data_IF_625970842911
#
_entry.id   IF_625970842911
#
_cell.length_a   1.000
_cell.length_b   1.000
_cell.length_c   1.000
_cell.angle_alpha   90.00
_cell.angle_beta   90.00
_cell.angle_gamma   90.00
#
_symmetry.space_group_name_H-M   'P 1'
#
loop_
_entity.id
_entity.type
_entity.pdbx_description
1 polymer ?
#
# COMPACT_ATOMS: atom_id res chain seq x y z
N UNK A 1 56.77 -19.14 47.23
CA UNK A 1 57.34 -17.87 47.37
C UNK A 1 57.36 -16.31 46.45
N UNK A 2 56.83 -15.77 46.84
CA UNK A 2 55.45 -14.83 46.28
C UNK A 2 56.82 -13.58 45.93
N UNK A 3 56.64 -13.32 44.22
CA UNK A 3 57.42 -12.06 43.94
C UNK A 3 56.95 -11.47 43.25
N UNK A 4 57.55 -9.97 43.97
CA UNK A 4 57.18 -8.42 43.18
C UNK A 4 57.81 -8.06 42.74
N UNK A 5 58.11 -7.72 41.23
CA UNK A 5 58.64 -6.63 40.65
C UNK A 5 58.42 -5.50 40.04
N UNK A 6 58.40 -4.46 40.73
CA UNK A 6 58.34 -2.63 40.74
C UNK A 6 59.34 -2.22 39.56
N UNK A 7 59.30 -1.81 38.43
CA UNK A 7 60.24 -0.66 37.38
C UNK A 7 59.75 0.40 37.49
N UNK A 8 60.85 0.95 38.10
CA UNK A 8 60.29 2.66 38.32
C UNK A 8 61.25 3.38 37.47
N UNK A 9 61.40 2.76 36.38
CA UNK A 9 62.13 3.72 34.70
C UNK A 9 61.37 4.56 34.61
N UNK A 10 61.82 5.52 34.55
CA UNK A 10 60.56 6.91 33.22
C UNK A 10 60.77 7.12 32.10
N UNK A 11 61.20 5.95 31.62
CA UNK A 11 60.61 5.36 29.83
C UNK A 11 61.34 4.34 29.07
N UNK A 12 61.21 2.88 29.36
CA UNK A 12 61.82 2.25 28.83
C UNK A 12 61.08 1.06 29.84
N UNK A 13 61.77 -0.22 28.94
CA UNK A 13 61.11 -1.45 29.63
C UNK A 13 62.41 -1.85 30.71
N UNK A 14 62.08 -1.73 31.87
CA UNK A 14 63.42 -2.09 32.63
C UNK A 14 63.60 -3.76 32.75
N UNK A 15 62.26 -4.30 32.87
CA UNK A 15 62.74 -5.86 32.63
C UNK A 15 62.13 -5.97 31.38
N UNK A 16 62.99 -6.63 30.06
CA UNK A 16 63.09 -6.78 29.37
C UNK A 16 62.08 -9.05 28.77
N UNK A 17 62.07 -9.45 30.36
CA UNK A 17 62.01 -10.74 29.78
C UNK A 17 61.56 -11.23 31.81
N UNK A 18 60.73 -12.19 31.99
CA UNK A 18 60.59 -12.54 32.90
C UNK A 18 59.73 -13.88 32.60
N UNK A 19 60.22 -15.08 33.50
CA UNK A 19 60.23 -16.57 33.30
C UNK A 19 59.44 -17.20 34.67
N UNK A 20 58.71 -17.72 34.35
CA UNK A 20 57.78 -17.89 35.89
C UNK A 20 58.14 -19.68 36.00
N UNK A 21 59.40 -19.77 36.20
CA UNK A 21 59.55 -21.44 35.78
C UNK A 21 59.71 -22.36 37.52
N UNK A 22 59.22 -23.17 37.70
CA UNK A 22 59.56 -23.86 38.98
C UNK A 22 58.08 -24.86 39.62
N UNK A 23 58.53 -24.70 40.71
CA UNK A 23 57.51 -25.71 42.14
C UNK A 23 55.58 -25.19 41.86
N UNK A 24 54.69 -25.77 41.79
CA UNK A 24 53.73 -25.40 41.66
C UNK A 24 52.94 -23.91 42.67
N UNK A 25 52.58 -23.45 42.17
CA UNK A 25 52.03 -22.32 42.63
C UNK A 25 52.50 -20.83 43.27
N UNK A 26 53.47 -20.86 42.12
CA UNK A 26 54.41 -19.54 42.09
C UNK A 26 53.35 -17.98 42.21
N UNK A 27 53.51 -17.31 42.35
CA UNK A 27 52.60 -15.74 42.71
C UNK A 27 53.80 -14.82 42.17
N UNK A 28 53.48 -14.26 40.91
CA UNK A 28 54.52 -12.81 40.17
C UNK A 28 53.46 -12.00 40.46
N UNK A 29 53.80 -10.35 40.84
CA UNK A 29 53.22 -8.97 41.08
C UNK A 29 54.24 -8.25 40.13
N UNK A 30 53.02 -7.54 39.23
CA UNK A 30 54.15 -6.80 38.37
C UNK A 30 53.58 -5.42 38.84
N UNK A 31 54.52 -4.47 38.69
CA UNK A 31 54.57 -2.44 38.45
C UNK A 31 55.21 -1.99 37.86
N UNK A 32 54.69 -1.51 36.41
CA UNK A 32 55.45 -0.71 35.78
C UNK A 32 55.71 -1.17 34.42
N UNK A 33 56.84 -1.05 33.70
CA UNK A 33 56.62 -1.49 32.40
C UNK A 33 57.92 -2.75 31.77
N UNK A 34 56.90 -3.66 31.07
CA UNK A 34 57.85 -4.94 30.73
C UNK A 34 57.38 -5.25 29.32
N UNK A 35 58.48 -6.09 29.00
CA UNK A 35 58.57 -6.09 28.00
C UNK A 35 57.66 -7.61 27.49
N UNK A 36 57.89 -8.79 27.92
CA UNK A 36 57.56 -10.24 27.86
C UNK A 36 57.56 -10.99 29.35
N UNK A 37 56.34 -11.53 29.17
CA UNK A 37 56.59 -12.95 30.95
C UNK A 37 55.69 -13.51 29.90
N UNK A 38 56.26 -15.23 30.37
CA UNK A 38 56.31 -16.39 29.94
C UNK A 38 55.83 -17.29 31.26
N UNK A 39 54.46 -17.57 31.46
CA UNK A 39 54.17 -18.04 32.64
C UNK A 39 54.47 -20.11 32.09
N UNK A 40 55.14 -20.89 33.07
CA UNK A 40 55.83 -22.62 32.62
C UNK A 40 55.13 -23.01 34.01
N UNK A 41 54.51 -22.58 34.18
CA UNK A 41 54.45 -23.09 35.61
C UNK A 41 53.06 -23.58 36.64
N UNK A 42 52.75 -24.48 37.13
CA UNK A 42 50.81 -24.90 37.45
C UNK A 42 50.87 -24.03 38.70
N UNK A 43 49.36 -23.91 38.48
CA UNK A 43 48.20 -23.48 39.84
C UNK A 43 49.36 -21.33 40.39
N UNK A 44 50.15 -21.48 39.14
CA UNK A 44 50.57 -20.13 39.49
C UNK A 44 49.84 -18.87 39.26
N UNK A 45 49.96 -17.69 39.89
CA UNK A 45 49.35 -16.35 39.41
C UNK A 45 50.22 -15.17 39.07
N UNK A 46 49.54 -14.29 37.87
CA UNK A 46 50.38 -13.44 37.66
C UNK A 46 49.37 -12.18 38.12
N UNK A 47 49.84 -11.10 38.75
CA UNK A 47 49.26 -9.89 38.62
C UNK A 47 49.63 -8.96 37.84
N UNK A 48 49.28 -7.76 37.22
CA UNK A 48 49.80 -6.71 36.44
C UNK A 48 49.01 -5.60 37.19
N UNK A 49 49.65 -5.32 38.48
CA UNK A 49 49.22 -3.75 39.27
C UNK A 49 49.05 -2.51 38.86
N UNK A 50 50.13 -2.37 38.10
CA UNK A 50 50.06 -1.07 37.17
C UNK A 50 51.22 -0.98 36.11
N UNK A 51 51.07 -0.30 34.79
CA UNK A 51 52.19 -0.36 33.90
C UNK A 51 51.62 -0.89 32.94
N UNK A 52 52.64 -1.23 31.95
CA UNK A 52 52.34 -1.68 30.55
C UNK A 52 53.13 -3.19 30.37
N UNK A 53 52.89 -3.90 29.51
CA UNK A 53 53.31 -5.32 29.18
C UNK A 53 52.98 -6.00 28.24
N UNK A 54 54.13 -5.43 26.87
CA UNK A 54 53.92 -5.79 26.12
C UNK A 54 53.62 -6.98 25.89
N UNK A 55 53.74 -8.36 26.13
CA UNK A 55 53.17 -9.42 25.86
C UNK A 55 53.30 -10.62 27.49
N UNK A 56 52.28 -11.36 27.64
CA UNK A 56 52.09 -12.19 28.42
C UNK A 56 51.58 -13.78 27.85
N UNK A 57 52.52 -14.71 27.79
CA UNK A 57 52.53 -15.96 27.52
C UNK A 57 52.29 -16.79 28.47
N UNK A 58 51.03 -18.00 28.66
CA UNK A 58 50.52 -18.54 29.37
C UNK A 58 50.78 -20.20 29.01
N UNK A 59 51.83 -20.81 28.89
CA UNK A 59 52.12 -21.96 28.06
C UNK A 59 51.43 -23.17 28.31
N UNK A 60 51.29 -24.24 27.71
CA UNK A 60 50.37 -25.37 27.83
C UNK A 60 50.45 -26.24 29.37
N UNK A 61 51.99 -25.56 30.01
CA UNK A 61 52.65 -26.54 30.99
C UNK A 61 51.87 -25.61 32.48
N UNK A 62 51.64 -24.80 31.77
CA UNK A 62 51.14 -23.58 33.37
C UNK A 62 49.26 -23.56 33.49
N UNK A 63 49.19 -24.76 33.80
CA UNK A 63 47.69 -25.67 34.00
C UNK A 63 47.14 -24.61 35.07
N UNK A 64 45.55 -24.80 35.53
CA UNK A 64 45.18 -24.27 36.81
C UNK A 64 45.54 -22.48 37.06
N UNK A 65 46.52 -21.76 36.23
CA UNK A 65 46.80 -20.98 36.44
C UNK A 65 46.06 -19.64 36.05
N UNK A 66 45.98 -18.33 37.14
CA UNK A 66 45.13 -17.54 37.11
C UNK A 66 46.39 -15.66 36.49
N UNK A 67 45.59 -14.98 35.66
CA UNK A 67 46.27 -13.62 35.13
C UNK A 67 45.26 -12.86 35.51
N UNK A 68 45.85 -11.80 36.41
CA UNK A 68 44.65 -11.17 37.07
C UNK A 68 45.45 -9.18 36.56
N UNK A 69 44.58 -7.99 35.99
CA UNK A 69 44.83 -7.23 35.55
C UNK A 69 44.26 -6.46 35.89
N UNK A 70 44.74 -5.71 36.91
CA UNK A 70 44.33 -4.40 37.69
C UNK A 70 44.02 -3.03 36.75
N UNK A 71 42.96 -2.46 37.39
CA UNK A 71 42.48 -1.06 36.33
C UNK A 71 43.67 -0.18 36.34
N UNK A 72 43.99 0.81 35.25
CA UNK A 72 44.80 0.98 34.70
C UNK A 72 46.16 0.78 34.41
N UNK A 73 46.28 -0.79 34.42
CA UNK A 73 47.14 -1.85 33.90
C UNK A 73 46.79 -1.95 32.64
N UNK A 74 48.04 -1.90 31.99
CA UNK A 74 47.38 -2.16 29.75
C UNK A 74 48.47 -3.54 29.78
N UNK A 75 47.80 -4.67 28.66
CA UNK A 75 49.19 -5.67 28.16
C UNK A 75 48.82 -5.73 26.44
N UNK A 76 49.36 -5.22 26.39
CA UNK A 76 49.23 -5.35 24.45
C UNK A 76 48.90 -6.85 23.96
N UNK A 77 49.16 -7.93 24.54
CA UNK A 77 49.00 -9.17 23.46
C UNK A 77 49.55 -10.48 25.42
N UNK A 78 47.90 -11.11 25.16
CA UNK A 78 47.81 -11.84 26.09
C UNK A 78 47.51 -13.67 24.96
N UNK A 79 48.62 -14.41 25.41
CA UNK A 79 48.11 -15.48 24.33
C UNK A 79 47.90 -17.01 25.77
N UNK A 80 46.97 -17.63 25.47
CA UNK A 80 46.88 -18.50 26.11
C UNK A 80 46.66 -19.95 25.85
N UNK A 81 47.80 -21.04 26.10
CA UNK A 81 47.78 -22.48 25.52
C UNK A 81 47.19 -23.19 25.83
N UNK A 82 46.73 -23.06 27.64
CA UNK A 82 46.16 -23.46 28.59
C UNK A 82 44.79 -22.82 29.06
N UNK A 83 43.72 -23.26 29.59
CA UNK A 83 42.70 -23.12 29.98
C UNK A 83 43.21 -22.25 31.67
N UNK A 84 43.05 -20.96 30.82
CA UNK A 84 43.40 -19.55 32.22
C UNK A 84 41.81 -18.57 31.98
N UNK A 85 41.95 -18.46 33.99
CA UNK A 85 41.24 -17.48 34.45
C UNK A 85 41.59 -16.27 34.09
N UNK A 86 41.85 -14.90 33.67
CA UNK A 86 41.93 -13.96 33.58
C UNK A 86 40.96 -13.28 34.10
N UNK A 87 41.20 -12.12 34.98
CA UNK A 87 40.20 -11.26 35.72
C UNK A 87 40.89 -9.93 35.93
N UNK A 88 40.03 -8.93 35.99
CA UNK A 88 40.41 -7.66 36.75
C UNK A 88 39.35 -6.32 35.90
N UNK A 89 40.24 -5.38 35.91
CA UNK A 89 39.48 -4.50 34.60
C UNK A 89 40.35 -3.38 34.12
N UNK A 90 41.86 -4.39 33.59
CA UNK A 90 42.70 -3.61 33.06
C UNK A 90 42.59 -3.82 31.39
N UNK A 91 43.27 -3.34 30.68
CA UNK A 91 43.12 -3.57 29.03
C UNK A 91 44.07 -4.35 29.01
N UNK A 92 43.19 -4.65 27.55
CA UNK A 92 44.03 -6.02 26.92
C UNK A 92 43.92 -5.61 25.31
N UNK A 93 44.57 -5.28 24.78
CA UNK A 93 45.26 -4.85 22.98
C UNK A 93 44.44 -6.45 22.46
N UNK A 94 45.38 -7.39 22.43
CA UNK A 94 45.24 -8.59 21.61
C UNK A 94 44.97 -10.22 22.55
N UNK A 95 43.99 -10.27 22.78
CA UNK A 95 44.00 -11.89 23.70
C UNK A 95 43.85 -13.13 22.33
N UNK A 96 45.07 -14.12 22.66
CA UNK A 96 44.69 -14.91 22.10
C UNK A 96 44.62 -16.53 22.71
N UNK A 97 43.63 -17.41 22.32
CA UNK A 97 43.01 -18.62 23.17
C UNK A 97 43.12 -19.90 22.13
N UNK A 98 44.23 -20.36 22.55
CA UNK A 98 44.45 -22.05 21.61
C UNK A 98 43.97 -23.06 22.64
N UNK A 99 43.66 -22.74 23.68
CA UNK A 99 42.96 -24.27 24.65
C UNK A 99 41.52 -23.49 25.13
N UNK A 100 40.83 -24.61 24.97
CA UNK A 100 39.47 -24.35 25.38
C UNK A 100 38.85 -23.91 27.08
N UNK A 101 38.15 -23.45 27.69
CA UNK A 101 37.93 -23.57 28.96
C UNK A 101 38.47 -22.23 29.40
N UNK A 102 39.13 -21.21 28.79
CA UNK A 102 39.40 -19.96 29.37
C UNK A 102 38.51 -19.01 29.64
N UNK A 103 38.59 -18.58 30.59
CA UNK A 103 36.80 -17.33 31.36
C UNK A 103 38.21 -16.19 31.16
N UNK A 104 37.68 -14.67 30.77
CA UNK A 104 38.25 -13.16 30.62
C UNK A 104 36.86 -12.53 30.97
N UNK A 105 36.82 -11.84 32.29
CA UNK A 105 36.42 -11.31 32.96
C UNK A 105 36.08 -9.36 31.59
N UNK A 106 37.10 -8.89 31.23
CA UNK A 106 36.84 -7.93 30.24
C UNK A 106 37.19 -8.73 29.03
N UNK A 107 36.77 -7.37 27.78
CA UNK A 107 36.45 -7.45 26.65
C UNK A 107 37.71 -6.79 25.98
N UNK A 108 38.58 -7.72 25.11
CA UNK A 108 39.80 -6.98 24.55
C UNK A 108 39.85 -6.45 23.46
N UNK A 109 40.56 -5.63 23.21
CA UNK A 109 40.24 -5.02 21.37
C UNK A 109 40.21 -5.67 20.47
N UNK A 110 41.24 -6.67 20.57
CA UNK A 110 41.10 -7.98 19.16
C UNK A 110 40.88 -9.37 19.95
N UNK A 111 40.37 -10.25 19.56
CA UNK A 111 40.39 -11.36 19.69
C UNK A 111 40.88 -12.48 18.70
N UNK A 112 41.17 -13.58 19.08
CA UNK A 112 41.67 -14.21 18.37
C UNK A 112 41.27 -15.94 19.08
N UNK A 113 40.16 -16.76 18.68
CA UNK A 113 40.29 -18.18 19.27
C UNK A 113 40.77 -18.84 18.22
N UNK A 114 41.59 -20.02 18.51
CA UNK A 114 41.63 -21.42 17.71
C UNK A 114 40.41 -21.95 17.07
N UNK A 115 40.35 -22.31 15.89
CA UNK A 115 39.21 -23.07 15.11
C UNK A 115 39.00 -24.25 16.32
N UNK A 116 38.05 -24.54 16.68
CA UNK A 116 37.28 -25.85 17.53
C UNK A 116 37.80 -25.00 18.88
N UNK A 117 37.82 -24.31 19.68
CA UNK A 117 38.34 -23.52 20.96
C UNK A 117 37.19 -22.91 21.28
N UNK A 118 36.33 -23.15 22.46
CA UNK A 118 35.61 -22.27 22.65
C UNK A 118 35.60 -20.96 23.95
N UNK A 119 35.96 -19.94 24.14
CA UNK A 119 36.35 -19.55 25.90
C UNK A 119 35.05 -18.53 25.98
N UNK A 120 35.21 -18.45 27.22
CA UNK A 120 34.19 -16.96 27.84
C UNK A 120 34.82 -16.10 27.88
N UNK A 121 34.32 -14.98 27.02
CA UNK A 121 35.09 -13.35 27.14
C UNK A 121 33.67 -12.80 27.70
N UNK A 122 33.77 -11.28 28.52
CA UNK A 122 32.79 -10.89 29.28
C UNK A 122 31.76 -11.29 28.97
N UNK A 123 31.42 -12.66 29.70
CA UNK A 123 30.39 -13.48 30.15
C UNK A 123 29.67 -14.13 28.66
N UNK A 124 30.14 -14.00 27.40
CA UNK A 124 29.69 -14.61 26.54
C UNK A 124 30.74 -15.78 26.18
N UNK A 125 29.97 -16.79 25.86
CA UNK A 125 30.78 -17.65 25.29
C UNK A 125 31.30 -17.42 23.42
N UNK A 126 32.11 -17.47 22.83
CA UNK A 126 33.30 -17.09 21.87
C UNK A 126 33.68 -18.49 21.45
N UNK A 127 33.53 -18.76 19.85
CA UNK A 127 34.40 -19.32 18.98
C UNK A 127 35.21 -18.15 18.51
N UNK A 128 35.78 -19.30 17.51
CA UNK A 128 36.78 -18.55 16.38
C UNK A 128 36.07 -17.54 15.65
N UNK A 129 34.17 -17.31 14.97
CA UNK A 129 33.68 -16.77 14.57
C UNK A 129 33.41 -15.45 15.26
N UNK A 130 32.74 -15.89 16.55
CA UNK A 130 32.23 -14.86 17.56
C UNK A 130 33.75 -14.20 17.62
N UNK A 131 34.74 -14.96 17.50
CA UNK A 131 35.53 -13.72 18.16
C UNK A 131 36.27 -12.88 17.00
N UNK A 132 36.31 -12.95 15.69
CA UNK A 132 36.31 -12.29 14.54
C UNK A 132 35.57 -11.31 14.40
N UNK A 133 34.29 -11.87 14.60
CA UNK A 133 32.94 -10.59 14.23
C UNK A 133 33.31 -9.39 15.25
N UNK A 134 33.58 -9.97 16.72
CA UNK A 134 33.68 -9.05 18.01
C UNK A 134 35.34 -7.89 17.51
N UNK A 135 36.11 -8.67 16.99
CA UNK A 135 37.02 -7.56 16.64
C UNK A 135 37.31 -6.67 15.35
N UNK A 136 36.26 -7.06 14.65
CA UNK A 136 35.77 -6.40 13.66
C UNK A 136 35.09 -5.00 13.92
N UNK A 137 35.20 -4.18 13.11
CA UNK A 137 34.73 -2.08 13.41
C UNK A 137 33.12 -2.58 13.64
N UNK A 138 32.68 -1.73 14.41
CA UNK A 138 31.20 -1.87 14.76
C UNK A 138 30.04 -1.49 13.43
N UNK A 139 29.30 -2.68 13.27
CA UNK A 139 28.27 -2.08 12.43
C UNK A 139 27.24 -2.48 12.14
N UNK A 140 26.21 -2.59 12.15
CA UNK A 140 24.79 -2.49 11.53
C UNK A 140 24.97 -3.39 10.83
N UNK A 141 24.60 -5.16 10.97
CA UNK A 141 24.24 -6.00 9.75
C UNK A 141 23.63 -5.84 8.75
N UNK A 142 23.99 -6.87 7.40
CA UNK A 142 23.10 -6.37 6.78
C UNK A 142 21.78 -6.75 6.59
N UNK A 143 21.12 -5.84 5.93
CA UNK A 143 19.43 -5.97 6.26
C UNK A 143 18.67 -4.73 7.41
N UNK A 144 20.07 -4.06 8.08
CA UNK A 144 19.21 -3.46 9.06
C UNK A 144 19.34 -1.92 9.17
N UNK A 145 19.04 -1.20 9.27
CA UNK A 145 18.12 -1.27 10.57
C UNK A 145 16.90 -1.66 9.50
N UNK A 146 15.45 -2.62 9.34
CA UNK A 146 14.49 -2.95 9.22
C UNK A 146 13.17 -2.24 9.64
N UNK A 147 12.19 -2.08 9.11
CA UNK A 147 10.96 -1.42 9.51
C UNK A 147 10.17 -2.45 9.16
N UNK A 148 9.26 -3.05 9.76
CA UNK A 148 7.89 -4.13 9.70
C UNK A 148 6.82 -3.55 10.76
N UNK A 149 5.85 -4.10 10.32
CA UNK A 149 4.79 -4.40 10.84
C UNK A 149 4.06 -2.41 11.05
N UNK A 150 4.06 -2.10 9.95
CA UNK A 150 3.79 -0.92 9.30
C UNK A 150 2.06 -1.04 9.29
N UNK A 151 1.70 0.04 10.33
CA UNK A 151 0.60 0.51 10.51
C UNK A 151 -0.28 1.89 10.29
N UNK A 152 -1.13 2.32 10.58
CA UNK A 152 -1.11 4.00 9.65
C UNK A 152 -0.62 4.82 10.94
N UNK A 153 -0.59 4.38 12.12
CA UNK A 153 0.22 5.30 13.36
C UNK A 153 1.47 4.64 13.63
N UNK A 154 1.86 3.64 13.36
CA UNK A 154 3.01 3.08 14.33
C UNK A 154 3.83 2.12 13.06
N UNK A 155 4.83 1.65 13.14
CA UNK A 155 5.83 0.77 12.94
C UNK A 155 6.81 0.06 13.82
N UNK A 156 7.53 -0.84 13.25
CA UNK A 156 8.57 -1.39 14.61
C UNK A 156 9.55 -1.60 14.14
N UNK A 157 10.73 -1.01 14.23
CA UNK A 157 11.90 -0.82 13.85
C UNK A 157 13.14 -2.15 14.16
N UNK A 158 13.56 -2.95 13.41
CA UNK A 158 14.39 -4.01 14.18
C UNK A 158 16.05 -3.64 13.67
N UNK A 159 16.73 -3.81 14.63
CA UNK A 159 18.09 -4.19 14.51
C UNK A 159 19.11 -5.24 15.00
N UNK A 160 20.30 -5.29 14.21
CA UNK A 160 20.70 -6.22 14.52
C UNK A 160 22.40 -5.60 14.18
N UNK A 161 23.49 -6.20 15.52
CA UNK A 161 24.76 -5.72 15.05
C UNK A 161 25.96 -6.91 15.13
N UNK A 162 26.78 -6.42 14.56
CA UNK A 162 28.42 -7.57 14.88
C UNK A 162 28.44 -8.22 15.98
N UNK A 163 28.41 -6.78 16.98
CA UNK A 163 28.79 -6.99 18.30
C UNK A 163 27.45 -6.48 19.48
N UNK A 164 27.76 -6.60 20.84
CA UNK A 164 27.38 -6.22 21.67
C UNK A 164 27.54 -4.41 21.96
N UNK A 165 26.65 -3.80 22.17
CA UNK A 165 26.15 -2.27 22.22
C UNK A 165 24.93 -1.73 22.23
N UNK A 166 24.49 -0.47 22.19
CA UNK A 166 23.73 0.42 22.11
C UNK A 166 23.62 0.65 20.21
N UNK A 167 22.00 0.83 19.82
CA UNK A 167 22.12 1.15 18.69
C UNK A 167 21.04 2.64 19.17
N UNK A 168 21.83 3.83 18.67
CA UNK A 168 21.11 5.28 18.90
C UNK A 168 20.07 5.04 17.89
N UNK A 169 18.93 5.91 17.78
CA UNK A 169 18.23 6.00 16.10
C UNK A 169 16.79 6.70 16.52
N UNK A 170 16.64 7.37 15.40
CA UNK A 170 15.82 8.52 15.44
C UNK A 170 14.76 8.74 14.61
N UNK A 171 13.55 8.98 14.39
CA UNK A 171 12.23 8.73 13.04
C UNK A 171 12.16 10.56 12.92
N UNK A 172 12.25 11.03 11.50
CA UNK A 172 12.25 12.11 11.04
C UNK A 172 11.05 12.03 10.11
N UNK A 173 10.38 13.26 9.72
CA UNK A 173 9.72 13.45 8.67
C UNK A 173 10.43 13.62 7.35
N UNK A 174 9.96 13.26 6.06
CA UNK A 174 10.88 13.20 5.29
C UNK A 174 11.20 14.61 4.54
N UNK A 175 10.32 15.53 4.79
CA UNK A 175 10.09 17.28 4.59
C UNK A 175 11.13 17.44 5.25
N UNK A 176 11.49 17.14 6.44
CA UNK A 176 12.77 17.57 7.49
C UNK A 176 14.00 16.94 7.09
N UNK A 177 14.23 15.96 6.68
CA UNK A 177 15.59 15.24 6.08
C UNK A 177 15.51 14.51 7.06
N UNK A 178 16.93 13.18 7.14
CA UNK A 178 17.55 12.70 8.21
C UNK A 178 18.47 13.20 8.94
N UNK A 179 18.98 12.64 9.87
CA UNK A 179 19.48 13.40 11.56
C UNK A 179 20.89 12.51 10.93
N UNK A 180 22.05 13.34 12.09
CA UNK A 180 23.52 13.23 11.65
C UNK A 180 23.46 12.33 12.84
N UNK A 181 24.76 12.01 13.17
CA UNK A 181 24.89 11.09 14.06
C UNK A 181 25.39 12.11 15.38
N UNK A 182 25.89 13.01 15.47
CA UNK A 182 25.85 14.01 16.65
C UNK A 182 24.34 14.11 17.14
N UNK A 183 23.38 14.16 16.35
CA UNK A 183 21.82 14.23 16.64
C UNK A 183 21.51 13.46 16.92
N UNK A 184 21.36 11.88 16.99
CA UNK A 184 20.89 10.82 17.69
C UNK A 184 21.74 10.31 18.73
N UNK A 185 22.67 10.80 18.99
CA UNK A 185 23.56 10.85 20.40
C UNK A 185 23.53 11.57 21.46
N UNK A 186 22.58 13.15 20.84
CA UNK A 186 22.63 14.17 21.75
C UNK A 186 21.01 14.56 21.00
N UNK A 187 19.98 13.50 21.30
CA UNK A 187 18.46 14.16 20.60
C UNK A 187 18.14 15.45 21.25
N UNK A 188 18.20 16.00 22.61
CA UNK A 188 17.67 17.03 23.18
C UNK A 188 18.48 18.73 22.49
N UNK A 189 19.03 18.22 21.62
CA UNK A 189 19.86 19.87 20.77
C UNK A 189 18.94 19.88 19.44
N UNK A 190 18.18 18.71 19.02
CA UNK A 190 17.82 18.60 17.99
C UNK A 190 16.14 19.07 17.25
N UNK A 191 15.53 19.72 18.59
CA UNK A 191 13.97 19.07 19.12
C UNK A 191 13.00 19.62 17.72
N UNK A 192 12.80 20.09 16.88
CA UNK A 192 11.80 20.25 16.01
C UNK A 192 12.06 19.51 15.13
N UNK A 193 12.35 18.36 14.20
CA UNK A 193 12.72 17.55 13.42
C UNK A 193 12.41 15.88 13.88
N UNK A 194 12.85 15.81 15.45
CA UNK A 194 13.29 14.18 15.48
C UNK A 194 11.34 13.91 16.18
N UNK A 195 10.68 13.28 15.39
CA UNK A 195 8.98 12.50 15.46
C UNK A 195 9.10 11.68 16.68
N UNK A 196 10.17 11.18 16.91
CA UNK A 196 10.62 9.80 17.75
C UNK A 196 12.33 9.67 17.73
N UNK A 197 12.86 9.21 18.98
CA UNK A 197 13.96 8.79 19.48
C UNK A 197 14.04 8.11 20.09
N UNK A 198 15.27 7.34 20.22
CA UNK A 198 15.17 6.45 21.61
C UNK A 198 16.92 5.28 21.47
N UNK A 199 17.22 4.04 22.57
CA UNK A 199 18.03 3.67 22.50
C UNK A 199 17.73 2.51 22.47
N UNK A 200 18.45 1.41 22.03
CA UNK A 200 17.86 -0.25 22.17
C UNK A 200 19.96 -0.89 22.76
N UNK A 201 19.69 -1.23 23.37
CA UNK A 201 20.72 -2.54 23.94
C UNK A 201 20.60 -3.66 23.30
N UNK A 202 21.66 -3.94 22.50
CA UNK A 202 22.25 -5.51 21.79
C UNK A 202 23.04 -6.18 22.22
N UNK A 203 22.60 -7.67 22.51
CA UNK A 203 23.55 -8.54 23.48
C UNK A 203 24.64 -8.67 22.35
N UNK A 204 24.40 -8.79 20.70
CA UNK A 204 25.43 -9.36 20.05
C UNK A 204 24.74 -9.78 18.64
N UNK A 205 25.35 -10.58 18.07
CA UNK A 205 25.10 -10.35 16.34
C UNK A 205 23.90 -11.81 16.40
N UNK A 206 23.31 -12.53 17.47
CA UNK A 206 22.59 -13.65 17.09
C UNK A 206 20.74 -13.31 17.38
N UNK A 207 20.93 -12.04 18.11
CA UNK A 207 19.26 -11.58 17.97
C UNK A 207 19.07 -10.21 17.83
N UNK A 208 18.18 -9.93 16.08
CA UNK A 208 17.57 -8.71 16.64
C UNK A 208 16.86 -8.51 17.58
N UNK A 209 17.07 -6.81 17.78
CA UNK A 209 16.33 -6.31 18.60
C UNK A 209 15.34 -5.43 18.38
N UNK A 210 14.59 -5.04 18.72
CA UNK A 210 13.21 -3.97 18.41
C UNK A 210 12.72 -3.53 19.03
N UNK A 211 12.03 -2.56 18.58
CA UNK A 211 11.08 -1.17 18.80
C UNK A 211 9.92 -0.78 18.28
N UNK A 212 8.87 -0.66 18.95
CA UNK A 212 7.43 -0.06 18.53
C UNK A 212 7.76 1.42 18.18
N UNK A 213 7.41 1.60 17.69
CA UNK A 213 7.68 3.40 17.13
C UNK A 213 5.82 3.91 16.77
N UNK A 214 5.44 4.58 18.23
CA UNK A 214 4.06 4.92 17.86
C UNK A 214 3.55 6.26 17.67
N UNK A 215 2.78 7.09 17.49
CA UNK A 215 2.22 8.81 17.20
C UNK A 215 2.62 9.05 15.83
N UNK A 216 3.02 8.26 14.98
CA UNK A 216 3.33 8.52 13.32
C UNK A 216 1.86 8.47 13.05
N UNK A 217 1.56 9.52 11.65
CA UNK A 217 0.49 9.77 11.00
C UNK A 217 0.75 9.00 10.19
N UNK A 218 -1.01 8.96 9.74
CA UNK A 218 -1.36 8.24 8.67
C UNK A 218 -0.80 8.60 7.08
N UNK A 219 -0.48 7.67 6.19
CA UNK A 219 0.24 8.57 4.59
C UNK A 219 1.55 9.24 4.95
N UNK A 220 1.72 9.10 6.17
CA UNK A 220 3.62 9.85 6.50
C UNK A 220 4.66 9.00 5.94
N UNK A 221 5.27 9.57 5.52
CA UNK A 221 6.91 9.66 5.01
C UNK A 221 8.02 9.88 5.62
N UNK A 222 8.82 8.98 6.16
CA UNK A 222 9.71 9.14 7.20
C UNK A 222 11.14 8.55 6.96
N UNK A 223 12.10 8.97 7.91
CA UNK A 223 13.15 8.63 7.54
C UNK A 223 13.44 7.51 9.15
N UNK A 224 14.14 6.83 9.15
CA UNK A 224 14.70 6.20 10.31
C UNK A 224 16.48 6.36 10.02
N UNK A 225 16.84 6.70 10.93
CA UNK A 225 18.25 7.10 11.01
C UNK A 225 19.18 6.30 12.32
N UNK A 226 19.87 5.37 12.14
CA UNK A 226 20.49 4.49 13.02
C UNK A 226 22.12 4.79 13.41
N UNK A 227 22.50 4.65 14.53
CA UNK A 227 24.07 4.50 14.45
C UNK A 227 24.40 4.09 15.70
N UNK A 228 25.28 2.27 15.77
CA UNK A 228 25.53 1.54 16.80
C UNK A 228 26.10 1.73 17.32
N UNK A 229 26.84 1.82 18.50
CA UNK A 229 27.76 2.19 19.47
C UNK A 229 28.38 0.81 20.19
N UNK A 230 29.67 0.57 20.36
CA UNK A 230 30.07 -0.79 20.79
C UNK A 230 30.16 -0.41 22.29
N UNK A 231 30.56 -1.46 23.18
CA UNK A 231 31.16 -1.68 24.64
C UNK A 231 32.42 -0.27 25.09
N UNK A 232 32.83 -0.26 23.75
CA UNK A 232 34.36 0.64 23.36
C UNK A 232 34.24 2.32 23.37
N UNK A 233 32.86 2.47 23.26
CA UNK A 233 32.43 3.95 22.47
C UNK A 233 32.86 3.98 21.33
N UNK A 234 33.18 3.24 20.34
CA UNK A 234 33.24 2.41 18.62
C UNK A 234 31.63 2.99 18.12
N UNK A 235 31.82 3.59 16.87
CA UNK A 235 31.05 4.29 16.03
C UNK A 235 30.78 3.50 14.88
N UNK A 236 29.44 2.90 14.21
CA UNK A 236 29.11 2.19 13.32
C UNK A 236 29.22 3.43 12.34
N UNK A 237 28.98 3.13 11.15
CA UNK A 237 28.51 4.47 10.10
C UNK A 237 26.87 4.51 10.07
N UNK A 238 26.48 5.82 9.92
CA UNK A 238 25.09 6.22 10.11
C UNK A 238 24.58 5.12 8.94
N UNK A 239 23.27 4.51 9.38
CA UNK A 239 22.76 4.01 8.29
C UNK A 239 21.22 4.97 8.42
N UNK A 240 20.55 5.00 7.23
CA UNK A 240 19.46 5.63 7.05
C UNK A 240 18.53 5.17 5.94
N UNK A 241 17.02 5.00 6.52
CA UNK A 241 15.91 3.69 5.85
C UNK A 241 14.95 4.78 5.48
N UNK A 242 14.25 4.87 4.20
CA UNK A 242 12.96 5.31 4.53
C UNK A 242 12.04 4.77 4.78
N UNK A 243 10.87 4.46 5.08
CA UNK A 243 9.15 4.44 5.54
C UNK A 243 8.10 5.03 5.32
N UNK A 244 7.47 4.52 4.68
CA UNK A 244 6.18 5.25 4.50
C UNK A 244 4.75 4.48 5.54
N UNK A 245 4.23 4.85 6.23
CA UNK A 245 2.61 4.82 7.12
C UNK A 245 1.87 4.46 5.41
N UNK A 246 0.67 3.53 5.90
CA UNK A 246 -0.73 3.28 5.33
C UNK A 246 -1.51 4.38 5.72
N UNK A 247 -2.28 4.67 4.44
CA UNK A 247 -3.72 5.48 4.94
C UNK A 247 -4.66 4.86 5.74
N UNK A 248 -4.76 5.79 6.77
CA UNK A 248 -5.95 4.72 7.61
C UNK A 248 -7.54 6.01 7.14
N UNK A 249 -7.26 6.65 5.89
CA UNK A 249 -8.51 7.25 5.66
C UNK A 249 -9.95 6.78 4.87
N UNK A 250 -11.09 6.67 5.39
CA UNK A 250 -12.25 5.92 4.89
C UNK A 250 -12.59 6.88 3.20
N UNK A 251 -12.22 5.83 2.50
CA UNK A 251 -12.86 6.10 1.02
C UNK A 251 -14.00 6.73 1.13
N UNK A 252 -14.95 8.12 0.33
CA UNK A 252 -15.88 8.01 0.15
C UNK A 252 -16.22 8.43 -1.42
N UNK A 253 -17.44 9.08 -1.44
CA UNK A 253 -18.27 9.04 -2.51
C UNK A 253 -17.40 10.71 -2.39
N UNK A 254 -17.34 11.70 -3.63
CA UNK A 254 -17.26 12.50 -3.35
C UNK A 254 -18.73 13.37 -3.71
N UNK A 255 -18.81 15.08 -3.13
CA UNK A 255 -20.14 15.57 -3.24
C UNK A 255 -20.68 15.14 -4.24
N UNK A 256 -22.06 15.18 -4.80
CA UNK A 256 -22.55 14.98 -5.52
C UNK A 256 -22.85 13.54 -6.71
N UNK A 257 -21.59 12.74 -6.30
CA UNK A 257 -22.02 11.49 -6.49
C UNK A 257 -21.97 10.20 -5.79
N UNK A 258 -22.54 9.06 -6.20
CA UNK A 258 -22.48 8.75 -7.67
C UNK A 258 -23.71 9.06 -8.18
N UNK A 259 -24.60 9.31 -9.44
CA UNK A 259 -25.34 9.45 -10.00
C UNK A 259 -25.86 8.30 -11.36
N UNK A 260 -26.96 8.78 -11.43
CA UNK A 260 -27.32 8.16 -13.19
C UNK A 260 -27.26 8.99 -14.18
N UNK A 261 -26.94 8.52 -15.28
CA UNK A 261 -27.37 9.39 -16.89
C UNK A 261 -27.94 8.37 -17.52
N UNK A 262 -28.21 9.34 -18.65
CA UNK A 262 -28.57 8.18 -19.51
C UNK A 262 -29.61 7.22 -19.72
N UNK A 263 -30.83 6.58 -19.21
CA UNK A 263 -31.02 5.76 -18.62
C UNK A 263 -31.99 5.71 -20.01
N UNK A 264 -31.82 4.53 -20.44
CA UNK A 264 -33.16 4.08 -21.60
C UNK A 264 -33.85 2.75 -20.81
N UNK A 265 -34.54 1.98 -21.35
CA UNK A 265 -35.33 1.22 -21.41
C UNK A 265 -34.83 -0.01 -21.14
N UNK A 266 -33.17 -0.25 -20.94
CA UNK A 266 -32.84 -1.60 -20.93
C UNK A 266 -31.17 -1.19 -20.49
N UNK A 267 -30.73 -0.18 -20.10
CA UNK A 267 -29.49 0.65 -19.43
C UNK A 267 -29.55 1.72 -18.86
N UNK A 268 -28.27 2.17 -18.44
CA UNK A 268 -27.99 3.24 -17.88
C UNK A 268 -26.56 3.34 -17.69
N UNK A 269 -25.47 4.67 -17.89
CA UNK A 269 -24.72 5.05 -17.02
C UNK A 269 -24.78 5.69 -15.73
N UNK A 270 -23.79 5.32 -14.90
CA UNK A 270 -23.55 5.44 -13.72
C UNK A 270 -22.12 6.50 -13.83
N UNK A 271 -22.08 7.36 -12.95
CA UNK A 271 -21.19 8.70 -13.02
C UNK A 271 -20.57 8.21 -11.63
N UNK A 272 -19.56 8.20 -11.09
CA UNK A 272 -18.38 8.32 -10.02
C UNK A 272 -17.53 8.79 -9.45
N UNK A 273 -17.17 9.40 -8.38
CA UNK A 273 -15.91 10.08 -8.29
C UNK A 273 -15.83 9.61 -6.44
N UNK A 274 -14.30 9.18 -6.26
CA UNK A 274 -14.09 8.74 -5.14
C UNK A 274 -12.71 9.69 -4.38
N UNK A 275 -12.90 10.20 -3.32
CA UNK A 275 -12.10 10.65 -2.37
C UNK A 275 -10.48 10.20 -2.18
N UNK A 276 -10.34 9.13 -2.48
CA UNK A 276 -9.62 8.67 -2.20
C UNK A 276 -9.41 7.20 -3.47
N UNK A 277 -7.95 6.68 -4.10
CA UNK A 277 -7.99 5.64 -4.49
C UNK A 277 -8.42 4.63 -4.36
N UNK A 278 -9.34 3.53 -4.44
CA UNK A 278 -9.91 2.59 -4.19
C UNK A 278 -10.46 1.45 -5.06
N UNK A 279 -10.88 0.33 -4.67
CA UNK A 279 -12.43 -0.13 -5.10
C UNK A 279 -13.49 0.44 -4.90
N UNK A 280 -14.28 -0.04 -6.11
CA UNK A 280 -15.53 0.02 -6.47
C UNK A 280 -16.15 -0.93 -6.72
N UNK A 281 -17.51 -1.47 -5.68
CA UNK A 281 -18.21 -2.47 -5.99
C UNK A 281 -19.79 -2.06 -6.24
N UNK A 282 -20.27 -2.73 -7.41
CA UNK A 282 -21.67 -1.91 -7.23
C UNK A 282 -22.75 -3.61 -7.56
N UNK A 283 -23.71 -3.32 -7.25
CA UNK A 283 -24.95 -4.55 -7.79
C UNK A 283 -26.02 -3.35 -7.93
N UNK A 284 -26.87 -3.93 -8.96
CA UNK A 284 -28.19 -3.63 -9.63
C UNK A 284 -29.67 -4.66 -8.39
N UNK A 285 -30.48 -3.98 -8.09
CA UNK A 285 -31.62 -4.71 -7.19
C UNK A 285 -32.93 -4.24 -8.02
N UNK A 286 -33.75 -5.19 -7.71
CA UNK A 286 -35.02 -4.57 -7.93
C UNK A 286 -35.56 -3.39 -7.32
N UNK A 287 -36.24 -2.72 -7.01
CA UNK A 287 -37.00 -1.60 -6.00
C UNK A 287 -37.33 -2.38 -5.10
N UNK A 288 -37.13 -2.23 -3.94
CA UNK A 288 -37.61 -2.42 -2.24
C UNK A 288 -36.77 -3.92 -2.10
N UNK A 289 -35.96 -4.49 -2.83
CA UNK A 289 -35.23 -5.42 -2.44
C UNK A 289 -34.28 -5.19 -1.08
N UNK A 290 -33.69 -6.20 -0.29
CA UNK A 290 -32.92 -6.12 0.96
C UNK A 290 -31.38 -5.55 0.58
N UNK A 291 -31.11 -4.40 0.90
CA UNK A 291 -29.89 -3.22 0.68
C UNK A 291 -28.81 -4.23 1.10
N UNK A 292 -28.09 -4.74 0.06
CA UNK A 292 -26.82 -5.38 0.66
C UNK A 292 -25.77 -4.86 1.59
N UNK A 293 -25.10 -5.55 2.44
CA UNK A 293 -23.89 -5.29 3.27
C UNK A 293 -22.73 -5.19 2.58
N UNK A 294 -21.83 -4.43 3.12
CA UNK A 294 -20.21 -4.28 3.01
C UNK A 294 -20.05 -6.13 2.71
N UNK A 295 -19.84 -6.67 3.92
CA UNK A 295 -19.79 -8.51 3.47
C UNK A 295 -20.26 -8.73 2.22
N UNK A 296 -21.80 -8.47 1.70
CA UNK A 296 -22.08 -9.34 0.56
C UNK A 296 -21.32 -8.97 -0.69
N UNK A 297 -20.94 -7.48 -0.60
CA UNK A 297 -19.83 -7.23 -1.63
C UNK A 297 -18.77 -7.78 -1.75
N UNK A 298 -17.61 -7.79 -0.62
CA UNK A 298 -16.86 -8.52 -0.47
C UNK A 298 -16.30 -10.14 -0.67
N UNK A 299 -17.66 -10.76 -0.57
CA UNK A 299 -18.07 -12.07 -0.48
C UNK A 299 -18.12 -12.11 -1.99
N UNK A 300 -18.47 -11.24 -2.74
CA UNK A 300 -19.30 -11.39 -4.27
C UNK A 300 -21.05 -11.62 -4.46
N UNK A 301 -21.80 -11.75 -3.00
CA UNK A 301 -22.98 -13.08 -2.29
C UNK A 301 -23.91 -11.61 -2.59
N UNK A 302 -24.04 -10.88 -3.18
CA UNK A 302 -24.81 -10.12 -2.92
C UNK A 302 -26.71 -10.82 -3.56
N UNK A 303 -27.39 -11.51 -2.88
CA UNK A 303 -28.44 -11.89 -2.88
C UNK A 303 -29.43 -11.25 -4.08
N UNK A 304 -29.88 -11.86 -5.03
CA UNK A 304 -30.83 -11.01 -5.70
C UNK A 304 -30.84 -9.77 -6.62
N UNK A 305 -29.46 -9.57 -6.86
CA UNK A 305 -28.63 -9.26 -7.68
C UNK A 305 -29.15 -9.53 -9.10
N UNK A 306 -29.19 -8.25 -9.97
CA UNK A 306 -29.62 -8.94 -11.62
C UNK A 306 -28.17 -8.17 -12.05
N UNK A 307 -27.60 -7.11 -12.06
CA UNK A 307 -25.43 -7.09 -12.09
C UNK A 307 -25.21 -6.62 -11.06
N UNK A 308 -23.92 -7.44 -11.34
CA UNK A 308 -22.54 -7.01 -10.48
C UNK A 308 -21.36 -6.47 -10.90
N UNK A 309 -20.46 -5.90 -10.50
CA UNK A 309 -19.29 -5.55 -10.79
C UNK A 309 -18.55 -4.71 -9.90
N UNK A 310 -17.11 -4.81 -10.54
CA UNK A 310 -16.19 -3.73 -9.54
C UNK A 310 -15.15 -3.01 -10.83
N UNK A 311 -14.77 -1.66 -10.19
CA UNK A 311 -14.27 -0.93 -11.13
C UNK A 311 -13.15 -0.22 -10.05
N UNK A 312 -11.88 0.20 -9.89
CA UNK A 312 -10.70 0.37 -9.65
C UNK A 312 -11.13 2.06 -10.25
N UNK A 313 -10.99 2.94 -8.85
CA UNK A 313 -11.59 4.47 -8.84
C UNK A 313 -10.37 4.97 -8.23
N UNK A 314 -9.37 6.03 -9.08
CA UNK A 314 -8.70 7.25 -8.99
C UNK A 314 -9.34 8.32 -8.10
N UNK A 315 -8.54 8.57 -6.92
CA UNK A 315 -8.97 9.77 -6.13
C UNK A 315 -9.06 11.09 -7.37
N UNK A 316 -10.02 11.49 -6.74
CA UNK A 316 -10.47 12.85 -7.31
C UNK A 316 -10.58 12.55 -8.66
N UNK A 317 -10.57 11.35 -9.61
CA UNK A 317 -11.24 10.86 -11.35
C UNK A 317 -12.51 10.89 -11.24
N UNK A 318 -13.27 11.53 -12.28
CA UNK A 318 -14.80 11.23 -12.67
C UNK A 318 -14.30 10.05 -13.37
N UNK A 319 -15.07 8.64 -12.77
CA UNK A 319 -15.30 7.30 -13.71
C UNK A 319 -16.64 7.42 -13.93
N UNK A 320 -16.72 6.90 -15.27
CA UNK A 320 -17.74 6.28 -16.15
C UNK A 320 -18.11 4.39 -15.98
N UNK A 321 -19.37 4.08 -16.00
CA UNK A 321 -19.44 2.75 -16.49
C UNK A 321 -21.23 2.55 -16.88
N UNK A 322 -21.30 1.76 -17.91
CA UNK A 322 -22.46 1.81 -17.92
C UNK A 322 -23.02 0.24 -17.19
N UNK A 323 -24.17 0.12 -16.99
CA UNK A 323 -24.97 -0.45 -16.30
C UNK A 323 -25.72 -0.86 -17.65
N UNK A 324 -25.54 -1.86 -18.71
CA UNK A 324 -25.58 -2.89 -19.16
C UNK A 324 -25.53 -4.54 -19.56
N UNK A 325 -25.81 -5.37 -20.24
CA UNK A 325 -26.18 -6.69 -20.08
C UNK A 325 -26.83 -7.37 -18.66
N UNK A 326 -27.64 -6.39 -17.96
CA UNK A 326 -27.81 -6.44 -16.82
C UNK A 326 -29.75 -7.15 -17.19
N UNK A 327 -30.78 -7.54 -16.69
CA UNK A 327 -31.71 -8.07 -17.61
C UNK A 327 -32.72 -6.52 -17.07
N UNK A 328 -32.71 -5.44 -17.22
CA UNK A 328 -33.43 -4.55 -16.85
C UNK A 328 -34.96 -4.72 -17.94
N UNK A 329 -36.01 -4.22 -17.13
CA UNK A 329 -37.32 -4.33 -17.93
C UNK A 329 -37.60 -2.95 -18.16
N UNK A 330 -38.17 -1.87 -18.93
CA UNK A 330 -38.51 -0.99 -18.87
C UNK A 330 -39.74 -0.79 -18.28
N UNK A 331 -39.62 0.82 -18.08
CA UNK A 331 -40.79 1.68 -16.85
C UNK A 331 -40.79 0.64 -15.51
N UNK A 332 -39.88 -0.20 -14.92
CA UNK A 332 -39.38 -0.58 -13.74
C UNK A 332 -38.75 0.78 -12.94
N UNK A 333 -38.51 0.12 -11.73
CA UNK A 333 -37.53 0.97 -10.98
C UNK A 333 -36.53 -0.17 -10.44
N UNK A 334 -35.38 0.45 -9.83
CA UNK A 334 -34.53 -0.44 -9.80
C UNK A 334 -34.06 0.47 -8.55
N UNK A 335 -32.81 -0.10 -7.20
CA UNK A 335 -31.83 0.48 -6.77
C UNK A 335 -30.52 -0.18 -6.93
N UNK A 336 -29.51 1.05 -7.05
CA UNK A 336 -28.08 0.78 -7.65
C UNK A 336 -28.01 1.24 -6.65
N UNK A 337 -26.96 -0.50 -5.95
CA UNK A 337 -26.12 0.13 -4.18
C UNK A 337 -24.20 -0.09 -5.17
N UNK A 338 -23.75 0.92 -4.13
CA UNK A 338 -22.28 1.26 -4.73
C UNK A 338 -21.82 1.25 -3.09
N UNK A 339 -20.44 0.28 -3.25
CA UNK A 339 -19.84 0.56 -1.82
C UNK A 339 -17.83 0.60 -2.44
N UNK A 340 -17.55 1.44 -2.02
CA UNK A 340 -16.11 1.92 -1.90
C UNK A 340 -15.23 1.29 -0.44
N UNK A 341 -14.32 0.19 -0.67
CA UNK A 341 -13.29 -0.24 -0.06
C UNK A 341 -11.66 0.02 -0.20
N UNK A 342 -11.08 0.23 0.42
CA UNK A 342 -9.37 0.22 0.01
C UNK A 342 -8.80 -0.75 -0.64
N UNK A 343 -8.12 -1.17 -1.53
CA UNK A 343 -7.32 -1.99 -2.16
C UNK A 343 -6.66 -3.10 -1.49
N UNK A 344 -6.58 -3.01 -0.53
CA UNK A 344 -5.84 -3.79 0.90
C UNK A 344 -7.19 -4.34 1.29
N UNK A 345 -8.46 -4.10 1.36
CA UNK A 345 -9.72 -4.07 2.23
C UNK A 345 -9.41 -3.28 3.52
N UNK A 346 -8.83 -2.29 3.99
CA UNK A 346 -8.68 -2.13 5.50
C UNK A 346 -9.90 -0.69 5.73
N UNK A 347 -9.81 -0.18 4.97
CA UNK A 347 -11.25 0.92 5.21
C UNK A 347 -12.50 0.69 4.06
N UNK A 348 -13.36 1.34 5.04
CA UNK A 348 -14.70 1.30 3.56
C UNK A 348 -15.78 2.25 3.95
N UNK A 349 -15.98 2.65 2.42
CA UNK A 349 -17.31 3.52 3.21
C UNK A 349 -18.78 3.23 3.39
N UNK A 350 -19.90 4.10 3.66
CA UNK A 350 -21.17 3.00 3.85
C UNK A 350 -21.54 2.39 2.72
N UNK A 351 -22.55 1.57 2.57
CA UNK A 351 -23.14 1.59 0.80
C UNK A 351 -23.83 2.55 0.67
N UNK A 352 -23.74 3.20 -0.66
CA UNK A 352 -24.43 3.86 -0.98
C UNK A 352 -25.24 3.53 -1.86
N UNK A 353 -26.70 3.95 -2.26
CA UNK A 353 -27.90 3.96 -3.26
C UNK A 353 -28.40 4.89 -3.76
N UNK A 354 -28.24 4.85 -5.25
CA UNK A 354 -29.02 5.60 -6.06
C UNK A 354 -30.20 4.62 -6.81
N UNK A 355 -31.28 5.16 -6.53
CA UNK A 355 -32.85 4.77 -7.42
C UNK A 355 -32.48 5.34 -8.82
N UNK A 356 -32.99 4.84 -9.50
CA UNK A 356 -33.16 4.68 -11.45
C UNK A 356 -34.72 4.35 -11.51
N UNK A 357 -35.19 4.67 -12.42
CA UNK A 357 -36.15 3.75 -12.93
C UNK A 357 -36.23 3.85 -14.87
N UNK A 358 -36.39 2.97 -15.41
CA UNK A 358 -36.01 2.51 -16.88
C UNK A 358 -37.42 2.95 -17.76
N UNK A 359 -36.95 3.85 -18.55
CA UNK A 359 -37.87 4.37 -19.89
C UNK A 359 -38.16 3.52 -20.27
N UNK A 360 -39.59 4.15 -21.32
CA UNK A 360 -39.96 3.75 -22.49
C UNK A 360 -39.68 3.69 -23.57
N UNK A 361 -39.33 1.99 -23.75
CA UNK A 361 -38.44 1.67 -25.35
C UNK A 361 -39.27 1.06 -26.42
N UNK A 362 -40.68 0.41 -26.09
CA UNK A 362 -41.36 -0.20 -26.82
C UNK A 362 -41.80 1.06 -28.08
N UNK A 363 -41.72 0.55 -29.07
CA UNK A 363 -42.22 1.83 -30.38
C UNK A 363 -44.09 1.46 -30.27
N UNK A 364 -44.36 2.45 -30.39
CA UNK A 364 -46.24 2.71 -30.30
C UNK A 364 -46.52 1.89 -32.01
N UNK A 365 -47.61 0.88 -31.81
CA UNK A 365 -47.98 0.23 -32.86
C UNK A 365 -49.68 0.44 -33.05
N UNK A 366 -50.05 0.41 -34.43
CA UNK A 366 -51.11 0.63 -35.05
C UNK A 366 -52.17 -0.75 -34.37
N UNK A 367 -53.20 -0.47 -33.65
CA UNK A 367 -54.39 -1.30 -33.65
C UNK A 367 -54.78 -1.08 -35.13
N UNK A 368 -55.29 -0.40 -35.70
CA UNK A 368 -55.56 0.09 -36.86
C UNK A 368 -55.25 1.07 -37.55
N UNK A 369 -54.40 1.72 -38.42
CA UNK A 369 -53.73 2.14 -39.51
C UNK A 369 -55.10 3.81 -39.82
N UNK A 370 -54.93 4.95 -40.11
CA UNK A 370 -55.18 5.52 -40.80
C UNK A 370 -56.26 5.29 -41.59
N UNK A 371 -57.65 5.21 -41.62
CA UNK A 371 -58.27 4.45 -42.72
C UNK A 371 -59.53 5.12 -42.66
N UNK A 372 -59.78 5.65 -44.41
CA UNK A 372 -60.78 6.82 -44.57
C UNK A 372 -62.18 5.92 -44.32
N UNK A 373 -62.60 6.62 -43.46
CA UNK A 373 -64.19 6.92 -43.14
C UNK A 373 -65.69 7.71 -44.00
N UNK A 374 -64.88 8.67 -44.70
CA UNK A 374 -65.84 10.03 -45.58
C UNK A 374 -64.91 10.37 -46.64
N UNK A 375 -65.45 11.13 -47.47
CA UNK A 375 -64.64 11.34 -48.39
C UNK A 375 -65.72 12.25 -48.67
N UNK A 376 -65.11 13.86 -49.16
CA UNK A 376 -65.70 15.31 -49.44
C UNK A 376 -65.36 15.49 -50.47
N UNK A 377 -65.41 16.33 -51.01
CA UNK A 377 -64.82 17.21 -52.40
C UNK A 377 -63.43 17.55 -52.16
N UNK A 378 -63.42 18.47 -51.09
CA UNK A 378 -62.04 19.33 -50.56
C UNK A 378 -61.79 18.93 -49.19
N UNK A 379 -62.17 17.59 -48.46
CA UNK A 379 -61.87 16.97 -47.26
C UNK A 379 -62.04 15.35 -47.56
N UNK A 380 -61.02 14.77 -46.09
CA UNK A 380 -61.61 13.55 -46.23
C UNK A 380 -61.31 13.27 -44.53
N UNK A 381 -62.07 12.54 -44.23
CA UNK A 381 -62.35 11.66 -42.63
C UNK A 381 -61.27 10.68 -42.71
N UNK A 382 -60.90 10.53 -41.79
CA UNK A 382 -59.37 9.31 -41.40
C UNK A 382 -60.32 8.95 -39.59
N UNK A 383 -59.91 7.86 -39.35
CA UNK A 383 -59.64 7.10 -37.94
C UNK A 383 -58.57 6.47 -38.14
N UNK A 384 -57.78 6.51 -36.61
CA UNK A 384 -56.85 5.46 -36.42
C UNK A 384 -57.10 5.03 -35.08
N UNK A 385 -56.13 4.02 -34.69
CA UNK A 385 -56.18 3.51 -32.88
C UNK A 385 -54.66 2.88 -33.13
N UNK A 386 -54.32 3.26 -31.75
CA UNK A 386 -52.87 2.68 -31.42
C UNK A 386 -52.78 2.20 -30.24
N UNK A 387 -51.84 1.30 -30.18
CA UNK A 387 -52.12 0.58 -28.55
C UNK A 387 -52.12 0.89 -27.70
N UNK A 388 -51.17 2.27 -27.48
CA UNK A 388 -50.37 3.05 -26.38
C UNK A 388 -51.28 4.28 -26.79
N UNK A 389 -51.18 5.34 -25.67
CA UNK A 389 -51.17 6.81 -26.16
C UNK A 389 -50.62 7.54 -26.51
N UNK A 390 -50.15 8.49 -27.90
CA UNK A 390 -49.28 9.03 -28.25
C UNK A 390 -49.69 10.53 -29.21
N UNK A 391 -49.55 10.62 -29.96
CA UNK A 391 -49.32 11.25 -31.28
C UNK A 391 -48.99 10.86 -32.19
N UNK A 392 -50.33 10.67 -33.36
CA UNK A 392 -49.94 10.53 -34.83
C UNK A 392 -49.88 11.21 -35.74
N UNK A 393 -48.28 11.47 -36.33
CA UNK A 393 -48.16 13.07 -37.35
C UNK A 393 -48.62 12.03 -38.68
N UNK A 394 -49.17 12.94 -39.37
CA UNK A 394 -49.92 12.82 -40.78
C UNK A 394 -49.33 13.76 -41.92
N UNK A 395 -48.85 13.33 -43.23
CA UNK A 395 -48.37 14.85 -44.63
C UNK A 395 -49.23 13.95 -45.31
N UNK A 396 -50.02 14.76 -46.61
CA UNK A 396 -50.69 14.30 -47.62
C UNK A 396 -49.68 15.36 -48.44
N UNK A 397 -49.55 14.54 -49.70
CA UNK A 397 -48.80 14.39 -51.51
C UNK A 397 -50.02 14.54 -51.92
N UNK A 398 -49.55 14.54 -53.44
CA UNK A 398 -50.24 14.43 -54.71
C UNK A 398 -49.92 13.19 -55.01
N UNK A 399 -50.87 12.13 -55.26
CA UNK A 399 -50.10 10.89 -56.05
C UNK A 399 -49.20 10.57 -56.91
N UNK A 400 -48.63 8.97 -56.14
CA UNK A 400 -46.97 9.67 -57.18
C UNK A 400 -45.94 10.51 -56.86
N UNK A 401 -46.40 11.60 -55.71
CA UNK A 401 -45.03 12.24 -55.62
C UNK A 401 -44.50 11.48 -54.59
N UNK A 402 -42.82 11.80 -54.92
CA UNK A 402 -41.37 10.95 -53.97
C UNK A 402 -41.78 12.16 -52.96
N UNK A 403 -42.15 10.40 -51.80
CA UNK A 403 -42.05 11.11 -50.38
C UNK A 403 -41.88 9.79 -49.38
N UNK A 404 -41.11 10.34 -48.17
CA UNK A 404 -40.09 10.76 -47.60
C UNK A 404 -39.01 11.29 -48.69
N UNK A 405 -38.54 12.71 -48.99
CA UNK A 405 -37.76 13.50 -49.64
C UNK A 405 -36.47 12.69 -49.19
N UNK A 406 -35.10 12.13 -50.28
CA UNK A 406 -33.90 12.11 -49.78
C UNK A 406 -33.21 13.02 -49.24
N UNK A 407 -32.41 13.19 -48.29
CA UNK A 407 -31.51 14.07 -48.11
C UNK A 407 -30.62 14.90 -49.07
N UNK A 408 -30.31 16.20 -48.54
CA UNK A 408 -29.22 16.90 -49.65
C UNK A 408 -28.42 15.96 -50.08
N UNK A 409 -27.60 15.81 -51.65
CA UNK A 409 -26.92 15.05 -51.91
C UNK A 409 -26.84 13.18 -52.09
N UNK A 410 -27.90 12.91 -51.74
CA UNK A 410 -28.65 11.92 -51.67
C UNK A 410 -29.42 10.91 -52.39
N UNK A 411 -29.49 9.91 -53.32
CA UNK A 411 -30.43 9.75 -54.24
C UNK A 411 -31.04 8.62 -53.91
N UNK A 412 -32.42 8.11 -54.42
CA UNK A 412 -32.98 7.09 -54.40
C UNK A 412 -34.57 7.13 -53.06
N UNK A 413 -34.76 6.10 -53.14
CA UNK A 413 -36.26 6.08 -52.19
C UNK A 413 -35.77 6.17 -50.77
N UNK A 414 -36.32 7.38 -50.46
CA UNK A 414 -36.11 6.76 -48.56
C UNK A 414 -36.62 5.37 -48.05
N UNK A 415 -35.98 4.89 -47.09
CA UNK A 415 -36.37 4.01 -46.41
C UNK A 415 -37.46 4.27 -44.99
N UNK A 416 -38.51 3.94 -45.42
CA UNK A 416 -39.74 4.29 -44.60
C UNK A 416 -39.45 3.61 -42.88
N UNK A 417 -38.66 2.89 -43.08
CA UNK A 417 -38.28 2.74 -41.42
C UNK A 417 -37.20 3.57 -40.65
N UNK A 418 -36.28 4.49 -41.41
CA UNK A 418 -35.46 5.37 -41.17
C UNK A 418 -36.07 6.83 -40.52
N UNK A 419 -34.99 6.92 -39.38
CA UNK A 419 -35.27 7.96 -38.42
C UNK A 419 -35.66 9.44 -39.33
N UNK A 420 -35.03 9.46 -40.37
CA UNK A 420 -35.29 10.50 -41.36
C UNK A 420 -36.56 10.55 -41.98
N UNK A 421 -37.28 9.73 -42.65
CA UNK A 421 -38.57 9.55 -42.74
C UNK A 421 -39.45 9.88 -41.67
N UNK A 422 -38.87 8.90 -40.72
CA UNK A 422 -40.06 9.68 -39.50
C UNK A 422 -40.21 10.89 -39.19
N UNK A 423 -39.08 11.78 -39.05
CA UNK A 423 -38.55 13.09 -38.65
C UNK A 423 -39.11 13.91 -39.91
N UNK A 424 -39.40 13.68 -41.18
CA UNK A 424 -39.62 14.35 -42.08
C UNK A 424 -41.38 13.90 -41.98
N UNK A 425 -41.96 13.21 -42.06
CA UNK A 425 -43.48 13.18 -41.38
C UNK A 425 -43.69 13.85 -40.09
N UNK A 426 -43.28 13.71 -39.35
CA UNK A 426 -43.76 14.38 -37.59
C UNK A 426 -43.40 15.33 -38.24
N UNK A 427 -42.62 16.09 -38.13
CA UNK A 427 -42.22 17.60 -38.77
C UNK A 427 -43.17 18.68 -39.86
N UNK A 428 -43.52 17.47 -40.53
CA UNK A 428 -44.53 17.73 -42.00
C UNK A 428 -43.85 18.30 -42.98
N UNK A 429 -42.75 17.79 -43.13
CA UNK A 429 -41.58 18.83 -44.23
C UNK A 429 -41.79 18.40 -45.50
N UNK A 430 -42.24 19.43 -46.38
CA UNK A 430 -42.57 19.24 -48.04
C UNK A 430 -43.41 18.20 -48.57
N UNK A 431 -44.41 18.48 -47.17
CA UNK A 431 -46.06 18.21 -47.47
C UNK A 431 -47.32 19.07 -48.17
N UNK A 432 -48.00 18.53 -48.68
CA UNK A 432 -48.81 19.87 -49.48
C UNK A 432 -49.98 19.78 -47.88
N UNK A 433 -50.06 19.05 -47.26
CA UNK A 433 -50.90 19.37 -46.13
C UNK A 433 -50.01 18.52 -45.12
N UNK A 434 -50.11 18.60 -43.51
CA UNK A 434 -49.71 18.21 -42.58
C UNK A 434 -50.57 18.00 -41.28
N UNK A 435 -50.57 17.80 -40.41
CA UNK A 435 -51.12 17.69 -39.06
C UNK A 435 -50.85 16.50 -38.40
N UNK A 436 -51.32 16.64 -36.98
CA UNK A 436 -50.85 15.48 -36.01
C UNK A 436 -52.55 15.56 -34.86
N UNK A 437 -52.56 14.35 -34.36
CA UNK A 437 -53.76 14.25 -33.68
C UNK A 437 -53.47 13.40 -32.37
N UNK A 438 -54.01 14.10 -31.43
CA UNK A 438 -53.58 13.36 -29.70
C UNK A 438 -54.51 11.96 -30.03
N UNK A 439 -53.67 10.59 -30.02
CA UNK A 439 -54.13 9.18 -29.60
C UNK A 439 -54.44 8.70 -28.10
N UNK A 440 -55.64 7.94 -27.87
CA UNK A 440 -55.79 7.39 -26.74
C UNK A 440 -55.47 5.94 -27.22
N UNK A 441 -54.27 4.96 -26.05
CA UNK A 441 -54.83 3.53 -25.94
C UNK A 441 -56.08 3.35 -25.80
N UNK A 442 -56.22 2.25 -27.53
CA UNK A 442 -56.88 1.47 -27.82
C UNK A 442 -58.00 2.28 -28.04
N UNK A 443 -58.16 3.37 -28.78
CA UNK A 443 -58.94 3.70 -28.68
C UNK A 443 -59.77 4.45 -30.10
N UNK A 444 -60.44 4.38 -31.38
CA UNK A 444 -60.86 5.06 -32.24
C UNK A 444 -60.52 6.10 -32.33
N UNK A 445 -59.28 7.37 -32.77
CA UNK A 445 -59.53 8.45 -32.81
C UNK A 445 -59.74 8.95 -34.31
N UNK A 446 -60.92 9.86 -34.78
CA UNK A 446 -61.25 10.23 -36.12
C UNK A 446 -60.74 11.92 -36.29
N UNK A 447 -60.27 11.98 -37.17
CA UNK A 447 -59.25 13.21 -37.92
C UNK A 447 -59.76 13.68 -39.17
N UNK A 448 -59.67 14.81 -39.44
CA UNK A 448 -60.32 15.41 -41.15
C UNK A 448 -59.01 16.01 -41.83
N UNK A 449 -58.60 15.90 -42.90
CA UNK A 449 -58.01 16.28 -44.05
C UNK A 449 -58.55 17.29 -44.73
N UNK A 450 -58.72 18.40 -44.65
CA UNK A 450 -59.24 19.45 -45.51
C UNK A 450 -58.53 20.44 -46.09
N UNK A 451 -58.94 21.31 -47.26
CA UNK A 451 -58.29 21.97 -48.41
C UNK A 451 -57.80 21.30 -49.67
N UNK A 452 -58.28 19.80 -49.55
CA UNK A 452 -57.99 19.24 -50.97
C UNK A 452 -58.78 19.91 -51.94
N UNK A 453 -57.84 19.42 -53.15
CA UNK A 453 -58.45 20.08 -54.71
C UNK A 453 -59.56 18.81 -54.66
N UNK A 454 -60.59 19.18 -55.19
CA UNK A 454 -61.40 18.39 -55.89
C UNK A 454 -61.15 17.30 -57.32
N UNK A 455 -60.79 15.96 -57.35
CA UNK A 455 -61.49 14.91 -58.37
C UNK A 455 -59.51 14.48 -58.48
N UNK A 456 -59.02 14.76 -57.11
CA UNK A 456 -57.64 14.68 -57.02
C UNK A 456 -57.18 13.66 -56.08
N UNK A 457 -56.22 12.67 -56.26
CA UNK A 457 -55.62 11.90 -56.00
C UNK A 457 -54.77 11.84 -55.07
N UNK A 458 -54.31 11.72 -54.02
CA UNK A 458 -53.67 11.83 -52.49
C UNK A 458 -52.92 11.17 -52.58
N UNK A 459 -51.89 10.69 -51.45
CA UNK A 459 -50.94 9.54 -50.96
C UNK A 459 -50.97 10.49 -49.18
N UNK A 460 -51.22 9.50 -48.51
CA UNK A 460 -51.02 10.05 -46.48
C UNK A 460 -49.92 9.17 -46.28
N UNK A 461 -48.92 9.40 -45.93
CA UNK A 461 -47.90 9.16 -44.75
C UNK A 461 -48.18 9.68 -43.55
N UNK A 462 -48.12 8.56 -42.84
CA UNK A 462 -47.96 8.71 -41.16
C UNK A 462 -47.05 7.94 -40.47
N UNK A 463 -47.06 8.50 -39.28
CA UNK A 463 -46.09 7.84 -37.92
C UNK A 463 -46.53 8.49 -36.86
N UNK A 464 -46.44 7.25 -36.04
CA UNK A 464 -47.12 7.89 -34.24
C UNK A 464 -45.67 7.92 -33.37
N UNK A 465 -46.08 8.83 -32.71
CA UNK A 465 -45.21 8.76 -31.31
C UNK A 465 -45.77 8.68 -30.18
N UNK A 466 -45.05 8.03 -29.09
CA UNK A 466 -45.68 7.61 -27.58
C UNK A 466 -44.82 9.23 -27.17
N UNK A 467 -45.29 8.87 -25.53
CA UNK A 467 -44.87 10.35 -24.89
C UNK A 467 -43.61 9.91 -24.37
N UNK A 468 -42.84 8.49 -24.57
CA UNK A 468 -41.54 8.59 -23.79
C UNK A 468 -40.72 9.33 -25.46
N UNK A 469 -40.94 9.27 -26.32
CA UNK A 469 -40.41 10.01 -27.94
C UNK A 469 -40.30 8.47 -28.51
N UNK A 470 -40.35 7.71 -28.61
CA UNK A 470 -40.60 6.23 -29.58
C UNK A 470 -41.66 6.65 -30.68
N UNK A 471 -40.78 6.27 -31.85
CA UNK A 471 -41.84 6.28 -33.38
C UNK A 471 -41.81 4.68 -33.34
N UNK A 472 -43.44 4.92 -34.10
CA UNK A 472 -43.54 3.76 -35.03
C UNK A 472 -42.46 2.80 -35.46
N UNK A 473 -41.96 2.03 -36.10
CA UNK A 473 -41.46 1.19 -36.66
C UNK A 473 -41.83 1.67 -37.93
N UNK A 474 -42.23 2.17 -38.24
CA UNK A 474 -42.08 2.58 -40.01
C UNK A 474 -42.92 3.25 -40.35
N UNK A 475 -43.03 4.21 -40.88
CA UNK A 475 -43.70 5.22 -41.54
C UNK A 475 -44.65 4.59 -42.61
N UNK A 476 -46.06 4.47 -41.72
CA UNK A 476 -47.05 4.55 -43.15
C UNK A 476 -47.87 4.89 -43.99
N UNK A 477 -48.16 3.98 -45.33
CA UNK A 477 -48.86 5.04 -46.43
C UNK A 477 -49.66 4.17 -46.64
#
# INVERSE_FOLDING_TARGET
TDAYLDDRTPAGYGLSRIALEGEDGLSLNLAGNVKEVTNLTPKSSIGVASGHVDTINVDEKATDSTLNIASGAEVDNVNLDVATSVTGDGDIGHLTVNAPGSTVTMLPDQITIRPGVEATIDGEKMDSEAAAESSADPRLLAGYPEVTDLAPTSATARFSANKKGTVYWAVTSVTDGSVGVDDLLNPSSYSPKIVKSGTLSLTGSSQPGSVKISGLTSDGSYYLSAVFVDAREERSPLKVISFTTPDNTVPNFASGYPYMSKITSTSGQVTTMATKSCRLYWAVLPKGASAPTANDFKANAVSGNLGFGTLDVTKNVSNTFDVNNVPLEELESYDLYLWLTDVDGGQSSAVKKVSFTTVDGTPPRFNTNPTVNKVNATSVGLYANLNEAGTLYWVVVKEGEEYPKPLAGQSGKVDLSSDNAKLQVSAGMNALKNGKVTMTEGKDVSFTVSGLEKETAYDLYYVAQDRAGNYSETVGK
#
